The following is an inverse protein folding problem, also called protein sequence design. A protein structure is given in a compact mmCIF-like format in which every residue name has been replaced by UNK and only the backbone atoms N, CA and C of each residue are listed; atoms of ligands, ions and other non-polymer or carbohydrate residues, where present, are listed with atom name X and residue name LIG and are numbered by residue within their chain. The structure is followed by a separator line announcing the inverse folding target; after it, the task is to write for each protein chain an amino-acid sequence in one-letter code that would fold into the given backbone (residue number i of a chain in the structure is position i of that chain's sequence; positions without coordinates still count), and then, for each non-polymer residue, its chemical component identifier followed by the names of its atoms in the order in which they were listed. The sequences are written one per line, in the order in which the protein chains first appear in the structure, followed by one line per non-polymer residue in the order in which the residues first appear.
data_IF_175461470474
#
_entry.id   IF_175461470474
#
_cell.length_a   1.000
_cell.length_b   1.000
_cell.length_c   1.000
_cell.angle_alpha   90.00
_cell.angle_beta   90.00
_cell.angle_gamma   90.00
#
_symmetry.space_group_name_H-M   'P 1'
#
loop_
_entity.id
_entity.type
_entity.pdbx_description
1 polymer ?
#
# COMPACT_ATOMS: atom_id res chain seq x y z
N UNK A 1 1.58 7.81 -27.54
CA UNK A 1 0.31 8.01 -27.52
C UNK A 1 -0.16 7.71 -26.44
N UNK A 2 -1.52 8.18 -26.37
CA UNK A 2 -2.48 8.55 -25.44
C UNK A 2 -2.49 6.96 -24.02
N UNK A 3 -2.13 5.80 -24.64
CA UNK A 3 -2.16 4.62 -23.80
C UNK A 3 -0.50 4.72 -23.15
N UNK A 4 0.31 4.93 -23.76
CA UNK A 4 1.56 4.87 -23.17
C UNK A 4 1.51 6.09 -22.14
N UNK A 5 0.90 7.02 -22.30
CA UNK A 5 0.69 8.29 -21.01
C UNK A 5 0.09 7.69 -20.10
N UNK A 6 -1.14 6.76 -20.30
CA UNK A 6 -1.86 6.27 -18.99
C UNK A 6 -0.91 5.19 -18.50
N UNK A 7 -0.50 4.46 -18.79
CA UNK A 7 0.71 3.24 -18.35
C UNK A 7 1.70 4.01 -17.53
N UNK A 8 2.45 5.42 -17.97
CA UNK A 8 3.88 5.60 -17.64
C UNK A 8 3.06 6.60 -16.24
N UNK A 9 1.96 7.26 -16.51
CA UNK A 9 1.15 7.75 -15.37
C UNK A 9 0.58 6.87 -14.26
N UNK A 10 0.80 5.51 -14.32
CA UNK A 10 -0.16 4.70 -13.68
C UNK A 10 0.81 3.47 -12.78
N UNK A 11 1.01 3.67 -11.60
CA UNK A 11 1.36 3.30 -9.79
C UNK A 11 0.94 1.55 -9.99
N UNK A 12 1.78 1.00 -9.04
CA UNK A 12 1.57 -0.26 -8.60
C UNK A 12 2.17 0.51 -7.11
N UNK A 13 0.80 -0.28 -6.29
CA UNK A 13 0.64 0.11 -4.71
C UNK A 13 0.65 -0.91 -4.31
N UNK A 14 1.85 -0.99 -3.19
CA UNK A 14 1.73 -2.75 -2.49
C UNK A 14 1.79 -2.27 -0.83
N UNK A 15 1.41 -2.99 -0.42
CA UNK A 15 1.04 -2.80 1.37
C UNK A 15 0.96 -4.28 1.63
N UNK A 16 1.07 -4.65 3.30
CA UNK A 16 1.46 -5.63 3.89
C UNK A 16 0.25 -6.85 3.55
N UNK A 17 -1.26 -6.75 3.29
CA UNK A 17 -1.59 -7.68 2.78
C UNK A 17 -2.66 -7.51 1.46
N UNK A 18 -2.21 -6.78 1.05
CA UNK A 18 -2.77 -6.31 -0.27
C UNK A 18 -2.39 -5.71 -1.17
N UNK A 19 -2.24 -5.53 -2.45
CA UNK A 19 -1.95 -4.83 -3.78
C UNK A 19 -3.07 -4.24 -4.18
N UNK A 20 -2.98 -3.18 -5.07
CA UNK A 20 -3.38 -2.38 -5.94
C UNK A 20 -2.94 -1.48 -7.12
N UNK A 21 -3.52 -0.47 -7.30
CA UNK A 21 -3.15 0.41 -8.25
C UNK A 21 -3.38 1.81 -7.90
N UNK A 22 -2.48 3.12 -8.50
CA UNK A 22 -2.96 4.15 -8.41
C UNK A 22 -2.72 4.54 -9.69
N UNK A 23 -2.77 5.94 -9.81
CA UNK A 23 -2.17 7.21 -10.60
C UNK A 23 -1.71 8.66 -10.59
N UNK A 24 -0.83 9.09 -10.97
CA UNK A 24 -0.64 10.59 -10.80
C UNK A 24 -1.72 11.29 -11.37
N UNK A 25 -2.21 12.09 -10.36
CA UNK A 25 -3.56 13.31 -10.86
C UNK A 25 -2.99 14.69 -10.83
N UNK A 26 -1.64 14.68 -10.23
CA UNK A 26 -1.05 16.13 -10.23
C UNK A 26 0.68 15.65 -10.08
N UNK A 27 1.69 16.58 -10.30
CA UNK A 27 3.02 16.21 -10.37
C UNK A 27 3.51 15.84 -8.94
N UNK A 28 2.90 15.50 -7.63
CA UNK A 28 3.23 14.70 -6.90
C UNK A 28 1.95 14.45 -5.90
N UNK A 29 1.45 14.19 -6.40
CA UNK A 29 0.03 13.09 -5.61
C UNK A 29 -0.84 12.16 -6.52
N UNK A 30 -0.29 10.77 -5.94
CA UNK A 30 -1.53 9.75 -6.51
C UNK A 30 -2.78 9.55 -5.74
N UNK A 31 -3.59 8.89 -6.71
CA UNK A 31 -5.09 8.78 -6.56
C UNK A 31 -4.80 7.24 -6.43
N UNK A 32 -5.86 6.65 -5.08
CA UNK A 32 -5.95 5.07 -5.29
C UNK A 32 -7.14 4.79 -4.14
N UNK A 33 -7.77 3.28 -4.64
CA UNK A 33 -8.96 3.45 -3.84
C UNK A 33 -8.58 3.40 -2.21
N UNK A 34 -9.15 3.41 -1.46
CA UNK A 34 -8.67 3.66 0.23
C UNK A 34 -9.25 2.05 0.53
N UNK A 35 -9.63 1.42 0.12
CA UNK A 35 -9.30 0.08 0.98
C UNK A 35 -8.27 -0.99 0.12
N UNK A 36 -7.56 -0.37 -0.46
CA UNK A 36 -6.08 -0.59 -0.86
C UNK A 36 -4.59 -0.45 0.25
N UNK A 37 -5.32 0.65 1.60
CA UNK A 37 -4.63 0.82 2.35
C UNK A 37 -4.82 1.35 3.54
N UNK A 38 -6.04 0.86 3.55
CA UNK A 38 -6.80 0.89 5.46
C UNK A 38 -6.18 0.42 5.95
N UNK A 39 -5.82 1.25 7.03
CA UNK A 39 -4.64 0.39 8.11
C UNK A 39 -3.08 0.38 7.64
N UNK A 40 -2.51 0.87 6.68
CA UNK A 40 -1.30 0.81 6.50
C UNK A 40 -0.59 2.14 6.43
N UNK A 41 0.73 2.17 7.99
CA UNK A 41 1.16 3.25 7.50
C UNK A 41 1.93 4.17 6.92
N UNK A 42 2.47 2.82 5.61
CA UNK A 42 4.04 3.55 4.81
C UNK A 42 3.60 2.45 3.42
N UNK A 43 2.60 2.46 3.20
CA UNK A 43 2.12 2.11 1.13
C UNK A 43 3.71 2.27 0.61
N UNK A 44 3.60 1.12 -0.18
CA UNK A 44 5.05 1.37 -1.31
C UNK A 44 4.02 1.98 -2.89
N UNK A 45 4.52 2.80 -3.28
CA UNK A 45 4.21 3.15 -4.61
C UNK A 45 5.45 3.05 -5.67
N UNK A 46 5.24 2.42 -6.44
CA UNK A 46 6.46 1.30 -7.36
C UNK A 46 5.62 2.56 -8.97
N UNK A 47 6.54 2.90 -9.64
CA UNK A 47 6.61 2.99 -10.82
C UNK A 47 6.68 2.13 -12.28
N UNK A 48 6.38 2.41 -13.26
CA UNK A 48 6.60 1.31 -14.01
C UNK A 48 8.04 0.95 -14.21
N UNK A 49 9.15 2.01 -13.83
CA UNK A 49 10.33 1.95 -14.12
C UNK A 49 11.31 1.07 -13.32
N UNK A 50 10.31 0.61 -12.01
CA UNK A 50 10.98 -0.08 -10.69
C UNK A 50 11.37 0.86 -9.72
N UNK A 51 11.41 1.74 -9.28
CA UNK A 51 11.67 3.10 -8.92
C UNK A 51 10.49 2.92 -7.48
N UNK A 52 10.43 2.97 -6.32
CA UNK A 52 9.24 3.25 -5.51
C UNK A 52 9.50 4.06 -4.63
N UNK A 53 8.57 4.43 -4.11
CA UNK A 53 8.27 5.69 -2.84
C UNK A 53 7.85 5.15 -2.11
N UNK A 54 7.79 6.30 -0.56
CA UNK A 54 7.01 5.92 0.39
C UNK A 54 5.96 7.44 0.39
N UNK A 55 4.48 7.47 0.55
CA UNK A 55 4.10 8.66 0.64
C UNK A 55 4.92 9.71 2.44
N UNK A 56 4.82 10.83 1.68
CA UNK A 56 4.70 11.90 2.94
C UNK A 56 3.30 11.97 3.37
N UNK A 57 2.53 12.02 2.90
CA UNK A 57 1.40 12.32 3.65
C UNK A 57 0.21 11.55 2.85
N UNK A 58 -1.01 11.44 3.45
CA UNK A 58 -1.83 10.31 3.38
C UNK A 58 -3.57 10.68 3.76
N UNK A 59 -4.49 11.36 2.81
CA UNK A 59 -5.63 11.48 2.82
C UNK A 59 -6.67 10.69 2.40
N UNK A 60 -7.49 10.62 2.73
CA UNK A 60 -9.16 9.78 2.37
C UNK A 60 -10.36 9.83 2.66
N UNK A 61 -10.96 8.93 2.31
CA UNK A 61 -12.50 9.09 2.52
C UNK A 61 -13.14 7.39 2.31
N UNK A 62 -13.23 6.54 3.12
CA UNK A 62 -13.68 5.32 3.17
C UNK A 62 -15.25 5.18 2.94
N UNK A 63 -16.30 6.51 2.93
CA UNK A 63 -17.65 6.21 2.09
C UNK A 63 -17.20 6.57 0.76
N UNK A 64 -16.59 7.36 0.36
CA UNK A 64 -16.09 7.20 -1.55
C UNK A 64 -14.60 6.06 -2.00
N UNK A 65 -14.39 5.58 -0.91
CA UNK A 65 -13.23 4.47 -1.23
C UNK A 65 -12.34 4.92 -2.06
N UNK A 66 -11.63 6.52 -1.60
CA UNK A 66 -10.65 6.91 -1.76
C UNK A 66 -9.63 7.52 -1.29
N UNK A 67 -8.04 7.29 -1.98
CA UNK A 67 -6.96 8.12 -0.95
C UNK A 67 -6.44 8.93 -1.43
N UNK A 68 -5.49 9.99 -1.40
CA UNK A 68 -4.49 10.84 -2.00
C UNK A 68 -3.42 10.39 -0.96
N UNK A 69 -2.15 10.16 -1.96
CA UNK A 69 -0.65 9.60 -1.45
C UNK A 69 0.00 11.08 -2.09
N UNK A 70 0.30 11.58 -1.26
CA UNK A 70 1.38 12.51 -1.36
C UNK A 70 2.86 12.52 -1.88
N UNK A 71 4.06 12.80 -2.59
CA UNK A 71 4.88 12.02 -2.81
C UNK A 71 6.04 13.18 -2.46
N UNK A 72 7.28 12.84 -2.07
CA UNK A 72 8.21 13.64 -2.38
C UNK A 72 8.96 13.46 -4.02
N UNK A 73 8.17 12.70 -4.91
CA UNK A 73 8.26 12.61 -6.02
C UNK A 73 7.74 13.77 -7.12
N UNK A 74 8.52 14.34 -8.23
CA UNK A 74 7.32 15.07 -9.41
C UNK A 74 7.16 14.26 -10.80
N UNK A 75 6.24 13.61 -11.01
CA UNK A 75 5.29 13.14 -12.25
C UNK A 75 5.65 14.21 -13.23
N UNK A 76 6.62 14.02 -14.65
CA UNK A 76 6.10 15.28 -15.36
C UNK A 76 5.24 15.66 -16.38
N UNK A 77 4.11 14.47 -16.49
CA UNK A 77 2.69 14.51 -16.96
C UNK A 77 1.93 13.51 -16.35
N UNK A 78 1.10 14.48 -15.43
CA UNK A 78 -0.18 13.57 -14.49
C UNK A 78 -1.00 13.48 -15.47
N UNK A 79 -1.99 12.35 -15.40
CA UNK A 79 -3.25 12.32 -15.92
C UNK A 79 -4.41 13.51 -14.73
N UNK A 80 -4.67 14.02 -15.72
CA UNK A 80 -5.70 15.04 -14.77
C UNK A 80 -7.02 15.08 -14.63
N UNK A 81 -7.76 15.21 -13.47
CA UNK A 81 -8.55 14.86 -13.69
C UNK A 81 -10.09 16.23 -13.97
N UNK A 82 -10.86 15.70 -14.66
CA UNK A 82 -11.64 16.72 -15.46
C UNK A 82 -12.85 17.50 -14.56
N UNK A 83 -13.49 18.36 -15.29
CA UNK A 83 -14.43 19.56 -14.06
C UNK A 83 -15.53 18.77 -14.54
N UNK A 84 -16.27 17.79 -15.46
CA UNK A 84 -17.62 17.21 -15.63
C UNK A 84 -16.86 15.77 -16.29
N UNK A 85 -17.86 14.71 -15.79
CA UNK A 85 -18.48 13.63 -16.57
C UNK A 85 -18.71 13.78 -17.81
N UNK A 86 -17.95 13.14 -18.83
CA UNK A 86 -18.46 13.05 -19.91
C UNK A 86 -18.10 11.67 -20.88
N UNK A 87 -19.47 11.07 -21.03
CA UNK A 87 -19.26 9.81 -21.99
C UNK A 87 -20.36 9.61 -22.58
N UNK A 88 -20.81 9.04 -23.82
CA UNK A 88 -21.38 8.69 -24.30
C UNK A 88 -21.89 7.19 -24.52
N UNK A 89 -23.47 6.82 -24.56
CA UNK A 89 -23.44 5.31 -25.06
C UNK A 89 -22.57 4.67 -26.30
N UNK A 90 -21.90 3.19 -25.40
CA UNK A 90 -20.93 2.42 -25.99
C UNK A 90 -19.85 3.15 -26.49
N UNK A 91 -19.48 3.92 -25.53
CA UNK A 91 -18.18 4.88 -25.88
C UNK A 91 -16.90 4.00 -25.31
N UNK A 92 -15.95 3.91 -26.40
CA UNK A 92 -14.48 2.68 -26.28
C UNK A 92 -13.76 3.56 -25.21
N UNK A 93 -13.56 2.52 -23.71
CA UNK A 93 -12.81 2.63 -22.85
C UNK A 93 -11.68 2.22 -22.46
N UNK A 94 -10.70 2.35 -21.36
CA UNK A 94 -9.94 1.84 -20.98
C UNK A 94 -9.60 1.95 -19.87
N UNK A 95 -9.53 0.79 -18.98
CA UNK A 95 -9.19 0.67 -17.39
C UNK A 95 -7.56 -0.11 -17.43
N UNK A 96 -6.77 0.67 -16.89
CA UNK A 96 -5.47 0.34 -16.72
C UNK A 96 -5.33 0.08 -15.37
N UNK A 97 -4.33 -0.80 -14.88
CA UNK A 97 -3.76 -1.22 -13.42
C UNK A 97 -2.91 -2.62 -13.85
N UNK A 98 -2.19 -2.98 -12.16
CA UNK A 98 -1.53 -4.13 -12.10
C UNK A 98 -2.51 -5.33 -11.43
N UNK A 99 -2.96 -5.77 -12.27
CA UNK A 99 -3.59 -7.66 -11.98
C UNK A 99 -2.31 -8.27 -11.38
N UNK A 100 -3.19 -8.73 -10.33
CA UNK A 100 -2.66 -9.67 -9.08
C UNK A 100 -2.61 -11.37 -10.01
N UNK A 101 -1.54 -11.95 -9.36
CA UNK A 101 -1.53 -13.23 -9.79
C UNK A 101 -1.59 -13.89 -11.17
N UNK A 102 -1.24 -12.86 -12.07
CA UNK A 102 -1.02 -13.23 -13.36
C UNK A 102 0.31 -13.70 -13.60
N UNK A 103 1.66 -13.42 -12.48
CA UNK A 103 3.06 -13.52 -12.93
C UNK A 103 3.37 -12.40 -14.03
N UNK A 104 3.10 -11.81 -14.41
CA UNK A 104 3.04 -10.65 -15.46
C UNK A 104 3.73 -9.91 -15.02
N UNK A 105 5.41 -9.17 -15.23
CA UNK A 105 6.57 -8.22 -14.81
C UNK A 105 5.84 -7.16 -15.63
N UNK A 106 6.24 -5.95 -15.70
CA UNK A 106 6.93 -4.77 -16.19
C UNK A 106 5.30 -3.72 -16.32
N UNK A 107 4.84 -3.36 -17.52
CA UNK A 107 4.09 -2.36 -17.87
C UNK A 107 2.33 -2.80 -16.97
N UNK A 108 1.66 -1.86 -16.64
CA UNK A 108 0.21 -2.30 -16.10
C UNK A 108 -0.43 -2.94 -17.02
N UNK A 109 -2.12 -3.72 -17.16
CA UNK A 109 -2.56 -4.63 -17.99
C UNK A 109 -3.66 -3.58 -18.39
N UNK A 110 -4.11 -3.36 -19.66
CA UNK A 110 -4.97 -2.72 -20.44
C UNK A 110 -6.09 -3.38 -20.46
N UNK A 111 -7.45 -3.23 -20.02
CA UNK A 111 -8.64 -4.16 -19.67
C UNK A 111 -9.55 -3.02 -20.90
N UNK A 112 -10.06 -3.63 -22.15
CA UNK A 112 -11.06 -2.85 -23.19
C UNK A 112 -12.25 -2.98 -23.25
N UNK A 113 -13.30 -2.01 -23.09
CA UNK A 113 -14.72 -2.13 -22.59
C UNK A 113 -15.14 -0.85 -23.26
N UNK A 114 -16.65 -0.77 -23.05
CA UNK A 114 -17.54 0.11 -23.50
C UNK A 114 -18.34 0.83 -21.87
N UNK A 115 -18.69 1.79 -22.59
CA UNK A 115 -19.40 2.65 -21.49
C UNK A 115 -20.44 2.14 -21.60
N UNK A 116 -21.55 1.91 -20.39
CA UNK A 116 -22.81 1.48 -20.53
C UNK A 116 -23.89 2.62 -19.61
N UNK A 117 -23.51 2.88 -18.50
CA UNK A 117 -24.17 3.87 -18.03
C UNK A 117 -23.80 4.35 -16.60
N UNK A 118 -23.99 5.86 -16.42
CA UNK A 118 -23.91 6.48 -15.08
C UNK A 118 -25.52 5.78 -13.97
N UNK A 119 -24.81 5.23 -13.00
CA UNK A 119 -25.47 4.40 -11.98
C UNK A 119 -25.18 5.25 -10.33
N UNK A 120 -26.74 5.56 -10.03
CA UNK A 120 -26.63 6.29 -8.56
C UNK A 120 -26.56 4.95 -7.75
N UNK A 121 -26.14 5.08 -6.59
CA UNK A 121 -26.16 4.28 -5.21
C UNK A 121 -28.05 4.69 -4.68
N UNK A 122 -28.29 3.75 -4.01
CA UNK A 122 -29.36 4.04 -3.11
C UNK A 122 -28.72 3.47 -1.34
N UNK A 123 -27.58 3.75 -1.16
CA UNK A 123 -27.02 3.58 -0.30
C UNK A 123 -26.75 4.94 0.11
N UNK A 124 -26.05 5.53 -0.66
CA UNK A 124 -24.61 6.80 -0.45
C UNK A 124 -25.11 7.44 -1.90
N UNK A 125 -25.01 8.66 -1.69
CA UNK A 125 -24.85 10.21 -2.39
C UNK A 125 -23.88 9.72 -3.37
N UNK A 126 -23.74 8.91 -4.05
CA UNK A 126 -22.48 8.85 -5.08
C UNK A 126 -23.17 7.79 -6.33
N UNK A 127 -22.35 8.82 -7.46
CA UNK A 127 -22.88 7.98 -8.76
C UNK A 127 -21.52 7.06 -9.02
N UNK A 128 -21.74 6.20 -9.60
CA UNK A 128 -20.84 5.33 -10.30
C UNK A 128 -20.86 5.11 -12.11
N UNK A 129 -20.01 4.72 -12.64
CA UNK A 129 -19.61 4.36 -13.83
C UNK A 129 -19.50 3.10 -13.99
N UNK A 130 -20.90 2.52 -14.87
CA UNK A 130 -20.76 1.42 -15.66
C UNK A 130 -20.18 1.03 -16.69
N UNK A 131 -19.28 -0.40 -16.96
CA UNK A 131 -18.84 -0.97 -18.20
C UNK A 131 -19.24 -1.84 -18.21
N UNK A 132 -18.69 -2.17 -19.95
CA UNK A 132 -18.10 -4.13 -20.42
C UNK A 132 -17.34 -4.49 -19.81
N UNK A 133 -16.38 -3.48 -19.09
CA UNK A 133 -14.79 -3.89 -18.60
C UNK A 133 -15.49 -5.00 -17.30
N UNK A 134 -14.30 -5.97 -17.49
CA UNK A 134 -14.29 -6.98 -16.51
C UNK A 134 -13.21 -6.75 -15.47
N UNK A 135 -12.94 -5.91 -14.51
CA UNK A 135 -11.77 -6.01 -14.05
C UNK A 135 -11.21 -6.91 -12.92
N UNK A 136 -10.33 -6.54 -12.83
CA UNK A 136 -9.30 -8.30 -11.99
C UNK A 136 -8.85 -7.81 -10.72
N UNK A 137 -8.15 -8.70 -9.84
CA UNK A 137 -7.68 -8.23 -8.27
C UNK A 137 -6.75 -7.63 -8.93
N UNK A 138 -6.43 -6.49 -7.94
CA UNK A 138 -5.41 -5.45 -8.39
C UNK A 138 -5.38 -4.26 -8.96
N UNK A 139 -6.66 -3.91 -9.45
CA UNK A 139 -6.61 -3.20 -10.59
C UNK A 139 -7.37 -1.91 -9.69
N UNK A 140 -7.73 -2.08 -8.76
CA UNK A 140 -8.60 -1.02 -7.63
C UNK A 140 -7.78 0.08 -7.46
N UNK A 141 -8.20 1.32 -7.58
CA UNK A 141 -7.57 2.80 -7.76
C UNK A 141 -6.79 3.37 -8.96
N UNK A 142 -7.01 2.34 -10.02
CA UNK A 142 -6.66 2.64 -11.16
C UNK A 142 -6.99 3.41 -12.15
N UNK A 143 -6.42 4.11 -13.33
CA UNK A 143 -7.13 5.09 -13.98
C UNK A 143 -8.41 4.20 -15.34
N UNK A 144 -10.04 4.93 -15.23
CA UNK A 144 -10.24 4.60 -16.24
C UNK A 144 -10.48 5.69 -17.22
N UNK A 145 -9.89 5.53 -18.51
CA UNK A 145 -9.74 6.44 -19.33
C UNK A 145 -10.62 5.95 -20.61
N UNK A 146 -10.69 7.22 -21.78
CA UNK A 146 -11.48 6.84 -23.00
C UNK A 146 -9.92 6.78 -24.19
N UNK A 147 -10.14 6.86 -25.34
CA UNK A 147 -9.14 6.48 -26.26
C UNK A 147 -7.76 7.55 -26.11
N UNK A 148 -8.42 8.93 -26.10
CA UNK A 148 -7.36 9.76 -25.84
C UNK A 148 -6.77 9.85 -24.81
N UNK A 149 -7.01 9.21 -23.74
CA UNK A 149 -6.33 9.26 -22.05
C UNK A 149 -6.94 9.87 -21.01
N UNK A 150 -7.88 10.07 -21.52
CA UNK A 150 -8.58 11.61 -20.76
C UNK A 150 -9.48 10.42 -19.33
N UNK A 151 -8.89 10.89 -18.22
CA UNK A 151 -9.83 10.15 -17.20
C UNK A 151 -11.17 10.32 -17.48
N UNK A 152 -12.20 9.17 -16.83
CA UNK A 152 -13.50 9.17 -17.39
C UNK A 152 -13.39 8.58 -15.74
N UNK A 153 -13.43 7.77 -15.09
CA UNK A 153 -12.91 7.16 -13.66
C UNK A 153 -11.99 6.40 -12.83
N UNK A 154 -12.20 5.92 -11.72
CA UNK A 154 -11.43 5.13 -10.78
C UNK A 154 -11.57 3.86 -10.66
N UNK A 155 -10.92 2.79 -11.12
CA UNK A 155 -11.48 1.55 -10.83
C UNK A 155 -11.81 1.50 -9.05
N UNK A 156 -13.13 0.79 -8.88
CA UNK A 156 -13.02 0.82 -7.15
C UNK A 156 -13.35 -0.76 -7.33
N UNK A 157 -14.11 -1.47 -5.99
CA UNK A 157 -14.40 -2.62 -5.87
C UNK A 157 -15.50 -3.43 -7.07
N UNK A 158 -15.54 -4.14 -7.45
CA UNK A 158 -16.73 -4.89 -8.35
C UNK A 158 -17.97 -5.29 -7.11
N UNK A 159 -19.15 -4.31 -7.38
CA UNK A 159 -20.48 -4.90 -6.77
C UNK A 159 -21.38 -5.87 -7.33
N UNK A 160 -21.22 -7.25 -6.99
CA UNK A 160 -22.13 -7.53 -7.45
C UNK A 160 -22.17 -8.60 -9.08
N UNK A 161 -20.95 -8.56 -9.26
CA UNK A 161 -20.12 -9.00 -10.38
C UNK A 161 -20.17 -7.84 -11.45
N UNK A 162 -20.79 -6.74 -10.92
CA UNK A 162 -20.24 -5.47 -12.19
C UNK A 162 -19.19 -4.80 -11.55
N UNK A 163 -18.39 -4.21 -12.66
CA UNK A 163 -17.18 -3.34 -12.55
C UNK A 163 -17.78 -2.22 -12.53
N UNK A 164 -17.39 -1.41 -11.36
CA UNK A 164 -18.00 -0.09 -11.15
C UNK A 164 -17.09 0.99 -10.73
N UNK A 165 -16.78 1.99 -11.21
CA UNK A 165 -15.68 3.01 -11.43
C UNK A 165 -16.50 4.72 -10.56
N UNK A 166 -15.50 5.07 -9.91
CA UNK A 166 -16.07 6.86 -9.33
C UNK A 166 -15.76 7.55 -10.28
N UNK A 167 -16.71 8.24 -10.82
CA UNK A 167 -16.82 9.19 -11.86
C UNK A 167 -15.33 10.61 -11.28
N UNK A 168 -14.71 10.68 -12.25
CA UNK A 168 -13.28 11.38 -11.83
C UNK A 168 -13.89 12.58 -11.70
N UNK A 169 -14.58 13.18 -12.58
CA UNK A 169 -15.20 14.49 -11.75
C UNK A 169 -15.76 14.37 -10.27
N UNK A 170 -16.26 13.51 -10.25
CA UNK A 170 -17.04 13.44 -8.68
C UNK A 170 -16.00 13.55 -7.88
N UNK A 171 -14.55 12.03 -7.67
CA UNK A 171 -12.95 12.45 -7.20
C UNK A 171 -12.33 13.77 -7.12
N UNK A 172 -12.81 14.75 -8.17
CA UNK A 172 -11.62 16.13 -8.07
C UNK A 172 -12.31 16.48 -7.29
N UNK A 173 -13.45 16.95 -6.98
CA UNK A 173 -14.77 17.82 -6.05
C UNK A 173 -14.18 17.27 -4.63
N UNK A 174 -14.69 16.21 -4.65
CA UNK A 174 -14.39 15.53 -3.21
C UNK A 174 -12.91 15.74 -2.49
N UNK A 175 -11.67 15.35 -3.49
CA UNK A 175 -10.55 15.28 -2.81
C UNK A 175 -10.04 16.19 -2.07
N UNK A 176 -10.64 17.68 -2.43
CA UNK A 176 -10.12 18.89 -1.39
C UNK A 176 -10.37 18.89 -0.04
N UNK A 177 -11.96 18.21 0.17
CA UNK A 177 -12.75 17.67 1.30
C UNK A 177 -11.70 16.53 2.03
N UNK A 178 -10.90 15.57 1.68
CA UNK A 178 -10.20 14.86 2.18
C UNK A 178 -9.38 14.69 3.66
N UNK A 179 -9.40 14.35 4.49
CA UNK A 179 -8.69 14.62 5.78
C UNK A 179 -7.81 13.19 6.48
N UNK A 180 -6.39 13.51 6.87
CA UNK A 180 -5.90 12.79 7.61
C UNK A 180 -6.87 11.45 8.26
N UNK A 181 -7.46 10.69 8.31
CA UNK A 181 -8.38 10.13 8.74
C UNK A 181 -7.41 8.46 10.06
N UNK A 182 -6.36 9.03 10.29
CA UNK A 182 -5.43 8.33 11.32
C UNK A 182 -4.71 6.90 10.29
N UNK A 183 -4.71 7.15 9.10
CA UNK A 183 -4.55 6.16 8.11
C UNK A 183 -3.33 5.89 8.64
N UNK A 184 -2.01 6.10 8.63
CA UNK A 184 -0.64 6.56 9.15
C UNK A 184 -0.40 6.44 10.62
N UNK A 185 -1.17 6.61 11.15
CA UNK A 185 -1.23 6.40 12.81
C UNK A 185 -1.15 5.35 13.48
N UNK A 186 0.54 4.92 14.56
CA UNK A 186 0.62 4.55 14.60
C UNK A 186 0.51 4.62 16.39
N UNK A 187 0.09 3.22 16.81
CA UNK A 187 0.16 3.26 18.66
C UNK A 187 0.88 1.78 19.25
N UNK A 188 1.86 2.86 20.01
CA UNK A 188 2.78 1.30 20.02
C UNK A 188 3.56 1.95 21.49
N UNK A 189 3.56 1.03 22.21
CA UNK A 189 4.01 1.32 24.01
C UNK A 189 5.32 -0.05 23.80
N UNK A 190 6.59 0.63 24.07
CA UNK A 190 7.93 -0.19 24.09
C UNK A 190 7.65 -0.45 25.55
N UNK A 191 7.30 0.64 26.44
CA UNK A 191 8.05 0.60 28.01
C UNK A 191 6.50 -0.82 29.06
N UNK A 192 5.63 -1.29 28.11
CA UNK A 192 4.79 -2.26 28.68
C UNK A 192 5.31 -3.72 29.18
N UNK A 193 5.88 -4.25 28.36
CA UNK A 193 6.51 -6.00 28.16
C UNK A 193 7.55 -5.85 26.68
N UNK A 194 8.32 -6.67 26.62
CA UNK A 194 8.78 -7.64 25.79
C UNK A 194 8.35 -7.24 24.22
N UNK A 195 7.01 -8.68 24.55
CA UNK A 195 6.25 -8.16 23.04
C UNK A 195 6.24 -7.00 22.84
N UNK A 196 5.70 -6.00 23.21
CA UNK A 196 5.20 -4.49 23.03
C UNK A 196 6.02 -3.69 22.27
N UNK A 197 7.46 -4.15 22.68
CA UNK A 197 8.62 -3.78 22.37
C UNK A 197 8.93 -4.24 20.92
N UNK A 198 8.84 -5.59 20.76
CA UNK A 198 9.19 -6.03 19.65
C UNK A 198 8.08 -5.93 18.68
N UNK A 199 6.74 -5.55 19.08
CA UNK A 199 5.60 -5.08 18.09
C UNK A 199 5.93 -3.74 18.19
N UNK A 200 6.73 -2.90 18.26
CA UNK A 200 7.02 -1.75 18.23
C UNK A 200 8.01 -1.69 17.08
N UNK A 201 8.79 -2.26 17.25
CA UNK A 201 10.45 -2.12 16.39
C UNK A 201 9.73 -2.45 15.34
N UNK A 202 8.97 -3.75 15.02
CA UNK A 202 8.42 -4.37 13.52
C UNK A 202 7.43 -3.21 13.16
N UNK A 203 6.23 -2.32 13.84
CA UNK A 203 5.62 -1.76 12.97
C UNK A 203 6.73 -0.39 13.00
N UNK A 204 7.00 0.17 13.45
CA UNK A 204 8.02 1.37 12.77
C UNK A 204 8.55 1.04 11.79
N UNK A 205 9.51 -0.07 11.69
CA UNK A 205 9.88 -0.73 10.41
C UNK A 205 9.41 -0.36 9.25
N UNK A 206 7.57 -1.15 9.28
CA UNK A 206 6.35 -1.18 8.87
C UNK A 206 6.02 0.31 8.05
N UNK A 207 6.45 0.94 8.90
CA UNK A 207 5.85 2.03 8.32
C UNK A 207 7.25 3.22 8.72
N UNK A 208 8.53 2.70 7.61
CA UNK A 208 9.59 3.83 8.03
C UNK A 208 10.15 4.30 8.70
N UNK A 209 9.77 4.65 9.77
CA UNK A 209 10.05 5.06 10.83
C UNK A 209 10.89 4.53 11.21
N UNK A 210 12.14 4.81 10.44
CA UNK A 210 13.70 4.43 10.59
C UNK A 210 14.42 4.20 12.13
N UNK A 211 14.68 5.92 12.17
CA UNK A 211 14.98 6.38 13.62
C UNK A 211 14.34 6.04 14.67
N UNK A 212 12.69 6.18 14.54
CA UNK A 212 12.51 5.61 15.91
C UNK A 212 12.64 3.96 16.66
N UNK A 213 13.06 2.60 15.16
CA UNK A 213 12.93 1.72 15.30
C UNK A 213 14.52 1.39 15.90
N UNK A 214 15.71 2.50 15.32
CA UNK A 214 16.97 2.27 15.67
C UNK A 214 16.82 2.34 16.93
N UNK A 215 15.97 3.57 17.48
CA UNK A 215 16.32 3.70 19.01
C UNK A 215 15.90 2.88 20.10
N UNK A 216 14.77 1.81 19.44
CA UNK A 216 14.67 0.23 20.18
C UNK A 216 15.70 -0.68 20.16
N UNK A 217 16.78 -0.09 19.45
CA UNK A 217 18.08 -1.01 19.34
C UNK A 217 19.19 -1.38 21.08
N UNK A 218 19.05 -2.21 21.83
CA UNK A 218 20.01 -1.83 22.90
C UNK A 218 21.44 -1.36 22.72
N UNK A 219 21.97 -0.36 23.82
CA UNK A 219 23.37 -0.37 23.41
C UNK A 219 24.83 -0.92 23.18
N UNK A 220 24.23 -2.49 23.12
CA UNK A 220 24.89 -3.74 23.34
C UNK A 220 25.45 -3.85 21.33
N UNK A 221 23.86 -3.74 21.02
CA UNK A 221 23.40 -3.84 19.75
C UNK A 221 24.24 -3.08 18.94
N UNK A 222 24.30 -1.59 19.46
CA UNK A 222 24.84 -0.78 18.50
C UNK A 222 26.29 -0.30 18.56
N UNK A 223 26.76 -1.54 19.61
CA UNK A 223 28.37 -1.67 19.25
C UNK A 223 28.92 -2.17 17.95
N UNK A 224 27.84 -2.71 17.24
CA UNK A 224 28.09 -3.47 16.10
C UNK A 224 27.71 -3.28 14.76
N UNK A 225 27.06 -1.97 14.67
CA UNK A 225 26.35 -1.50 13.98
C UNK A 225 26.22 0.35 13.94
N UNK A 226 25.95 1.46 12.58
CA UNK A 226 25.47 2.00 13.00
C UNK A 226 23.94 2.41 12.26
N UNK A 227 23.65 3.73 12.13
CA UNK A 227 22.65 4.46 11.62
C UNK A 227 22.38 3.93 10.24
N UNK A 228 23.17 4.33 9.10
CA UNK A 228 23.30 4.21 8.08
C UNK A 228 23.32 2.97 7.64
N UNK A 229 24.66 2.15 8.38
CA UNK A 229 24.45 0.36 7.75
C UNK A 229 22.98 -0.15 8.50
N UNK A 230 22.32 0.07 9.27
CA UNK A 230 21.36 -0.55 9.96
C UNK A 230 20.21 -0.50 9.01
N UNK A 231 19.65 1.42 8.70
CA UNK A 231 19.01 1.20 7.70
C UNK A 231 18.96 0.75 6.20
N UNK A 232 20.38 0.50 5.87
CA UNK A 232 20.57 -0.15 4.45
C UNK A 232 20.25 -1.37 4.29
N UNK A 233 20.08 -2.40 5.27
CA UNK A 233 19.68 -3.37 5.55
C UNK A 233 18.04 -3.53 4.51
N UNK A 234 17.63 -2.75 5.01
CA UNK A 234 15.79 -2.37 4.48
C UNK A 234 15.98 -1.66 2.85
N UNK A 235 16.44 -1.44 2.36
CA UNK A 235 16.48 -0.49 1.33
C UNK A 235 15.65 -1.18 0.28
N UNK A 236 15.64 -2.62 -0.09
CA UNK A 236 14.47 -3.38 -0.60
C UNK A 236 13.60 -4.00 -0.59
N UNK A 237 13.42 -3.74 0.57
CA UNK A 237 12.20 -3.89 1.93
C UNK A 237 10.93 -2.72 1.52
N UNK A 238 9.83 -3.67 0.86
CA UNK A 238 8.67 -2.78 0.62
C UNK A 238 7.54 -2.90 1.80
N UNK A 239 7.69 -3.99 2.38
CA UNK A 239 6.78 -3.69 3.49
C UNK A 239 7.49 -4.59 4.49
N UNK A 240 6.87 -4.92 6.10
CA UNK A 240 7.11 -5.45 7.04
C UNK A 240 5.57 -6.02 7.79
N UNK A 241 5.36 -7.19 7.44
CA UNK A 241 4.26 -7.63 8.12
C UNK A 241 4.43 -8.37 9.38
N UNK A 242 3.90 -8.25 10.83
CA UNK A 242 4.03 -8.74 12.12
C UNK A 242 2.33 -9.64 11.74
N UNK A 243 2.44 -10.72 12.31
CA UNK A 243 1.38 -11.86 12.06
C UNK A 243 0.87 -12.20 13.65
N UNK A 244 2.23 -12.57 14.27
CA UNK A 244 2.16 -12.46 15.79
C UNK A 244 3.34 -12.27 16.67
N UNK A 245 3.01 -12.08 17.89
CA UNK A 245 3.89 -11.29 18.78
C UNK A 245 3.41 -12.28 20.05
N UNK A 246 4.06 -12.83 20.72
CA UNK A 246 3.91 -13.41 22.27
C UNK A 246 5.07 -13.21 22.82
N UNK A 247 4.74 -13.07 24.54
CA UNK A 247 5.89 -13.74 25.25
C UNK A 247 5.90 -14.91 25.17
N UNK A 248 7.43 -14.98 25.08
CA UNK A 248 8.16 -16.63 25.21
C UNK A 248 8.22 -17.20 26.55
N UNK A 249 7.07 -18.04 26.76
CA UNK A 249 7.49 -19.03 28.41
C UNK A 249 8.32 -19.33 28.91
N UNK A 250 8.40 -19.07 30.06
CA UNK A 250 9.30 -19.51 31.03
C UNK A 250 10.71 -18.43 30.99
N UNK A 251 10.30 -17.08 30.51
CA UNK A 251 11.08 -15.48 30.40
C UNK A 251 10.47 -14.87 30.60
N UNK A 252 11.15 -13.36 30.80
CA UNK A 252 11.10 -11.99 31.59
C UNK A 252 11.42 -11.08 30.14
N UNK A 253 12.13 -11.57 29.49
CA UNK A 253 12.74 -10.63 28.72
C UNK A 253 13.00 -10.80 27.18
N UNK A 254 11.74 -11.90 26.76
CA UNK A 254 12.15 -12.40 25.56
C UNK A 254 10.41 -12.72 24.51
N UNK A 255 10.35 -12.03 23.77
CA UNK A 255 9.39 -12.33 22.82
C UNK A 255 9.33 -12.96 21.63
N UNK A 256 8.57 -14.22 21.35
CA UNK A 256 8.74 -15.07 20.16
C UNK A 256 7.96 -13.98 18.81
N UNK A 257 7.99 -13.79 17.50
CA UNK A 257 7.49 -13.11 16.29
C UNK A 257 7.71 -14.17 15.31
N UNK A 258 6.42 -13.67 14.49
CA UNK A 258 6.18 -14.28 13.37
C UNK A 258 5.72 -13.10 12.59
N UNK A 259 6.67 -13.04 11.18
CA UNK A 259 6.49 -11.74 10.23
C UNK A 259 7.05 -12.06 9.02
N UNK A 260 6.29 -11.70 7.82
CA UNK A 260 6.56 -11.41 6.60
C UNK A 260 7.40 -10.26 5.81
N UNK A 261 7.95 -10.20 5.14
CA UNK A 261 8.67 -9.27 4.23
C UNK A 261 8.34 -9.19 2.75
N UNK A 262 7.81 -7.55 2.11
CA UNK A 262 7.32 -7.93 0.99
C UNK A 262 9.17 -7.35 0.33
N UNK A 263 9.33 -8.09 -0.66
CA UNK A 263 11.04 -7.59 -1.19
C UNK A 263 10.86 -6.76 -2.48
N UNK A 264 11.41 -6.02 -3.11
CA UNK A 264 11.68 -5.13 -4.33
C UNK A 264 12.65 -5.96 -5.12
N UNK A 265 12.60 -7.26 -5.59
CA UNK A 265 13.95 -8.30 -6.41
C UNK A 265 13.40 -8.31 -7.74
N UNK A 266 14.41 -8.04 -8.80
CA UNK A 266 14.19 -7.85 -10.47
C UNK A 266 12.68 -7.57 -10.86
N UNK A 267 12.21 -6.46 -10.27
CA UNK A 267 10.84 -5.61 -10.46
C UNK A 267 9.59 -7.01 -10.66
N UNK A 268 9.84 -7.93 -9.60
CA UNK A 268 8.98 -8.35 -8.71
C UNK A 268 8.65 -8.20 -7.21
N UNK A 269 7.58 -8.38 -6.85
CA UNK A 269 7.32 -8.54 -5.34
C UNK A 269 7.86 -9.92 -4.91
N UNK A 270 8.39 -9.91 -4.39
CA UNK A 270 9.37 -11.34 -3.27
C UNK A 270 8.78 -11.58 -1.86
N UNK A 271 7.99 -12.69 -1.71
CA UNK A 271 7.62 -12.51 -0.20
C UNK A 271 8.49 -13.85 0.48
N UNK A 272 8.94 -13.29 1.71
CA UNK A 272 9.74 -13.99 2.70
C UNK A 272 9.16 -14.34 4.03
N UNK A 273 8.88 -15.72 4.66
CA UNK A 273 8.13 -15.33 6.31
C UNK A 273 9.55 -15.86 7.24
N UNK A 274 9.28 -15.29 8.12
CA UNK A 274 10.50 -15.82 9.27
C UNK A 274 9.44 -15.68 10.78
N UNK A 275 10.21 -16.61 11.75
CA UNK A 275 10.24 -16.65 12.68
C UNK A 275 10.75 -17.10 14.03
N UNK A 276 11.04 -16.82 15.12
CA UNK A 276 11.68 -16.83 16.22
C UNK A 276 11.73 -15.84 17.15
N UNK A 277 12.38 -15.24 17.91
CA UNK A 277 12.60 -14.96 19.25
C UNK A 277 13.73 -13.44 19.13
N UNK A 278 12.85 -12.53 19.81
CA UNK A 278 13.92 -11.26 19.98
C UNK A 278 13.77 -11.65 22.02
N UNK A 279 15.36 -11.61 22.23
CA UNK A 279 15.21 -11.08 23.65
C UNK A 279 15.55 -9.78 23.82
N UNK A 280 15.41 -9.12 24.92
CA UNK A 280 15.04 -7.37 25.13
C UNK A 280 16.26 -7.45 26.24
N UNK A 281 16.08 -6.01 26.53
CA UNK A 281 16.88 -5.14 27.66
C UNK A 281 16.30 -4.12 27.99
N UNK A 282 15.85 -4.07 29.71
CA UNK A 282 15.11 -2.34 29.82
C UNK A 282 16.54 -1.71 30.42
N UNK A 283 16.14 -0.49 29.55
CA UNK A 283 17.73 0.84 29.23
C UNK A 283 16.48 1.66 29.25
N UNK A 284 16.62 2.92 30.15
CA UNK A 284 16.27 3.99 29.96
C UNK A 284 14.39 3.75 29.99
N UNK A 285 13.91 2.99 31.24
CA UNK A 285 12.77 2.54 31.21
C UNK A 285 12.04 1.66 30.02
N UNK A 286 12.64 1.64 28.58
CA UNK A 286 12.30 0.98 27.79
C UNK A 286 12.63 -0.43 27.66
N UNK A 287 11.71 -1.35 26.48
CA UNK A 287 12.59 -2.35 26.51
C UNK A 287 13.51 -2.32 25.23
N UNK A 288 14.29 -2.80 24.72
CA UNK A 288 14.91 -2.44 23.99
C UNK A 288 15.95 -3.99 23.11
N UNK A 289 15.81 -3.92 22.01
CA UNK A 289 16.15 -5.35 21.16
C UNK A 289 17.44 -5.82 21.34
N UNK A 290 17.97 -6.79 22.34
CA UNK A 290 18.89 -7.13 22.55
C UNK A 290 19.77 -8.29 21.58
N UNK A 291 19.04 -9.27 20.94
CA UNK A 291 19.47 -10.36 20.63
C UNK A 291 18.26 -10.91 19.57
N UNK A 292 18.60 -11.26 18.21
CA UNK A 292 17.54 -12.12 17.74
C UNK A 292 17.95 -13.49 17.74
N UNK A 293 16.95 -14.48 17.22
CA UNK A 293 17.17 -15.89 16.82
C UNK A 293 16.00 -15.96 15.76
N UNK A 294 15.95 -15.54 14.44
CA UNK A 294 15.01 -15.76 13.54
C UNK A 294 15.58 -16.60 12.52
N UNK A 295 14.73 -17.31 11.88
CA UNK A 295 14.74 -18.36 10.91
C UNK A 295 13.87 -17.73 9.74
N UNK A 296 14.49 -18.59 8.94
CA UNK A 296 13.35 -17.89 7.49
C UNK A 296 12.06 -19.42 7.37
N UNK A 297 11.16 -19.21 7.36
CA UNK A 297 10.03 -20.49 6.98
C UNK A 297 9.52 -20.16 5.30
N UNK A 298 10.23 -21.34 4.80
CA UNK A 298 9.82 -21.76 3.29
C UNK A 298 8.71 -22.49 3.38
N UNK A 299 7.39 -21.67 2.42
CA UNK A 299 5.99 -21.90 2.60
C UNK A 299 5.40 -22.43 3.54
N UNK A 300 4.70 -21.40 4.57
CA UNK A 300 4.09 -21.65 5.51
C UNK A 300 2.47 -22.01 5.67
N UNK A 301 2.01 -23.55 6.19
CA UNK A 301 1.19 -23.89 6.01
C UNK A 301 -0.67 -22.68 6.48
N UNK A 302 -1.61 -22.68 6.23
CA UNK A 302 -2.12 -21.67 6.76
C UNK A 302 -2.26 -21.40 8.24
N UNK A 303 -2.18 -22.27 9.02
CA UNK A 303 -2.53 -22.41 10.52
C UNK A 303 -1.00 -21.23 10.88
N UNK A 304 -0.02 -21.44 10.62
CA UNK A 304 1.20 -20.94 10.85
C UNK A 304 0.87 -19.47 11.21
N UNK A 305 0.44 -18.53 10.33
CA UNK A 305 -0.15 -17.10 10.11
C UNK A 305 -1.26 -16.92 12.14
N UNK A 306 -1.60 -17.97 12.11
CA UNK A 306 -2.44 -17.31 13.65
C UNK A 306 -2.16 -18.65 14.80
N UNK A 307 -1.09 -18.93 15.15
CA UNK A 307 -0.76 -19.76 15.99
C UNK A 307 0.52 -19.24 16.55
#
# INVERSE_FOLDING_TARGET
GARKHVEAATVRVVVGQSEGTGFFITPNQVVTSFHVIEGEPSPKIILPDGQFFTPEKIVGDSTLDLAVLNLGYTMTQPLYLPDAFEAYNDEPLMAVGYALGTGLKGNPTVLRGNFVALRQSKKQSAAYVQTTINLVEGMSGGPLTDQCGNVVGINTMGLAGLSLFIPAAQAKVSIPMFTDSGIAKITVDPTASPAEAVWAFYTYLKARRMEDGFRLLSREYLKKTNFTEWTNRFTDILDVNVFVVLPQENTTDTAFVKFGTKNWVDDEVDVHYYEGTWRTIREDGVFKMLKSKILEVENPGWDWFYE
#
